data_IF_656930562270
#
_entry.id   IF_656930562270
#
_cell.length_a   1.000
_cell.length_b   1.000
_cell.length_c   1.000
_cell.angle_alpha   90.00
_cell.angle_beta   90.00
_cell.angle_gamma   90.00
#
_symmetry.space_group_name_H-M   'P 1'
#
loop_
_entity.id
_entity.type
_entity.pdbx_description
1 polymer ?
#
# COMPACT_ATOMS: atom_id res chain seq x y z
N UNK A 1 -17.59 -16.25 -23.43
CA UNK A 1 -18.48 -16.82 -22.34
C UNK A 1 -18.64 -16.25 -21.30
N UNK A 2 -19.17 -15.03 -20.69
CA UNK A 2 -18.40 -13.91 -19.54
C UNK A 2 -18.25 -14.88 -18.51
N UNK A 3 -17.07 -14.88 -17.73
CA UNK A 3 -17.13 -15.25 -16.24
C UNK A 3 -17.32 -14.26 -15.42
N UNK A 4 -18.70 -14.08 -15.10
CA UNK A 4 -18.76 -13.14 -13.94
C UNK A 4 -18.10 -13.84 -13.01
N UNK A 5 -17.21 -12.87 -12.27
CA UNK A 5 -16.89 -12.69 -11.02
C UNK A 5 -17.79 -12.55 -10.07
N UNK A 6 -18.50 -14.00 -9.84
CA UNK A 6 -19.44 -13.91 -8.90
C UNK A 6 -18.46 -13.94 -7.30
N UNK A 7 -18.58 -12.55 -6.35
CA UNK A 7 -18.29 -12.22 -5.14
C UNK A 7 -18.93 -13.81 -3.97
N UNK A 8 -18.40 -14.68 -4.03
CA UNK A 8 -18.87 -15.79 -3.07
C UNK A 8 -19.49 -15.56 -1.58
N UNK A 9 -20.87 -14.82 -1.42
CA UNK A 9 -20.85 -14.47 -0.47
C UNK A 9 -21.05 -12.80 0.16
N UNK A 10 -21.33 -11.88 -0.18
CA UNK A 10 -21.68 -10.95 0.37
C UNK A 10 -21.26 -10.78 1.58
N UNK A 11 -19.76 -10.81 1.81
CA UNK A 11 -18.68 -9.81 2.49
C UNK A 11 -18.58 -8.80 2.30
N UNK A 12 -18.98 -8.02 3.31
CA UNK A 12 -18.51 -6.32 2.78
C UNK A 12 -17.42 -6.10 4.12
N UNK A 13 -16.04 -6.58 3.20
CA UNK A 13 -14.95 -6.38 3.77
C UNK A 13 -14.84 -4.89 3.02
N UNK A 14 -14.90 -3.69 4.04
CA UNK A 14 -14.65 -2.40 3.53
C UNK A 14 -12.97 -2.25 4.10
N UNK A 15 -12.62 -1.70 2.40
CA UNK A 15 -11.26 -1.41 2.47
C UNK A 15 -11.00 -0.11 3.12
N UNK A 16 -10.47 -0.17 4.23
CA UNK A 16 -10.91 1.06 5.40
C UNK A 16 -9.82 1.96 4.75
N UNK A 17 -10.34 3.33 5.09
CA UNK A 17 -9.80 4.43 4.92
C UNK A 17 -8.36 4.60 5.43
N UNK A 18 -7.39 5.37 4.72
CA UNK A 18 -5.90 5.55 4.93
C UNK A 18 -5.77 6.35 5.79
N UNK A 19 -4.93 5.88 7.02
CA UNK A 19 -4.18 6.49 8.29
C UNK A 19 -3.08 6.66 8.38
N UNK A 20 -2.39 7.75 7.48
CA UNK A 20 -0.98 8.25 6.80
C UNK A 20 -0.41 7.76 5.77
N UNK A 21 1.02 7.31 5.48
CA UNK A 21 1.36 6.90 4.52
C UNK A 21 1.30 5.29 4.27
N UNK A 22 0.81 4.49 5.44
CA UNK A 22 0.72 2.90 5.35
C UNK A 22 0.30 1.97 3.71
N UNK A 23 0.02 2.50 3.07
CA UNK A 23 -0.94 2.26 1.98
C UNK A 23 -0.80 0.38 1.37
N UNK A 24 0.68 0.31 1.59
CA UNK A 24 0.93 -1.32 1.14
C UNK A 24 0.74 -1.93 2.52
N UNK A 25 0.70 -1.52 3.46
CA UNK A 25 0.35 -1.99 4.68
C UNK A 25 -1.67 -2.78 4.76
N UNK A 26 -2.12 -1.58 4.20
CA UNK A 26 -3.48 -1.38 4.02
C UNK A 26 -3.77 -1.98 3.00
N UNK A 27 -3.43 -2.07 1.68
CA UNK A 27 -3.40 -3.04 0.77
C UNK A 27 -2.88 -4.90 0.90
N UNK A 28 -2.33 -5.08 1.59
CA UNK A 28 -2.03 -6.01 2.30
C UNK A 28 -2.93 -6.75 2.95
N UNK A 29 -3.67 -5.90 4.35
CA UNK A 29 -4.50 -6.22 5.04
C UNK A 29 -5.57 -6.71 4.51
N UNK A 30 -6.15 -6.00 3.33
CA UNK A 30 -7.37 -6.20 2.32
C UNK A 30 -7.53 -7.51 1.64
N UNK A 31 -6.03 -7.94 0.85
CA UNK A 31 -5.65 -8.92 0.56
C UNK A 31 -5.84 -10.33 1.18
N UNK A 32 -4.89 -10.06 2.85
CA UNK A 32 -5.00 -11.37 3.53
C UNK A 32 -6.18 -11.39 3.94
N UNK A 33 -7.86 -10.27 4.15
CA UNK A 33 -8.96 -10.96 4.56
C UNK A 33 -10.09 -11.14 3.83
N UNK A 34 -9.43 -10.68 2.71
CA UNK A 34 -10.13 -10.89 1.08
C UNK A 34 -9.74 -12.44 0.50
N UNK A 35 -9.06 -12.74 0.34
CA UNK A 35 -8.68 -14.13 -0.41
C UNK A 35 -8.06 -15.01 0.97
N UNK A 36 -7.81 -14.81 2.19
CA UNK A 36 -7.47 -15.99 2.56
C UNK A 36 -8.08 -16.04 4.00
N UNK A 37 -9.27 -14.99 4.72
CA UNK A 37 -9.73 -15.09 5.50
C UNK A 37 -8.93 -14.91 7.05
N UNK A 38 -7.59 -14.25 6.59
CA UNK A 38 -7.09 -13.69 7.65
C UNK A 38 -7.17 -12.68 7.90
N UNK A 39 -7.40 -11.94 9.44
CA UNK A 39 -7.71 -10.91 9.81
C UNK A 39 -6.45 -10.46 10.54
N UNK A 40 -5.40 -9.95 10.02
CA UNK A 40 -4.21 -9.09 10.61
C UNK A 40 -4.80 -7.56 10.24
N UNK A 41 -5.12 -6.56 11.33
CA UNK A 41 -5.21 -5.13 10.74
C UNK A 41 -3.85 -4.33 10.21
N UNK A 42 -3.54 -3.29 9.32
CA UNK A 42 -2.86 -2.86 9.25
C UNK A 42 -2.29 -1.94 10.35
N UNK A 43 -2.97 -1.34 10.66
CA UNK A 43 -2.41 -0.16 12.15
C UNK A 43 -3.21 -0.95 13.45
N UNK A 44 -2.61 -0.18 14.67
CA UNK A 44 -3.27 -0.13 15.68
C UNK A 44 -4.30 0.45 16.34
N UNK A 45 -5.09 1.13 15.36
CA UNK A 45 -5.63 2.27 15.61
C UNK A 45 -7.47 1.61 15.51
N UNK A 46 -7.70 0.54 15.62
CA UNK A 46 -8.86 0.21 15.45
C UNK A 46 -8.75 -0.84 17.08
N UNK A 47 -8.88 -0.30 17.80
CA UNK A 47 -8.94 -0.83 19.39
C UNK A 47 -10.10 -1.28 19.84
N UNK A 48 -10.86 -2.73 19.08
CA UNK A 48 -11.32 -3.20 19.65
C UNK A 48 -10.70 -3.93 21.03
N UNK A 49 -11.01 -4.10 22.15
CA UNK A 49 -10.67 -4.60 23.87
C UNK A 49 -10.67 -6.31 23.33
N UNK A 50 -9.03 -6.71 23.05
CA UNK A 50 -8.94 -8.12 22.78
C UNK A 50 -7.68 -8.70 22.57
N UNK A 51 -7.61 -9.86 22.90
CA UNK A 51 -6.17 -10.66 22.43
C UNK A 51 -6.22 -10.70 21.13
N UNK A 52 -6.02 -9.63 20.11
CA UNK A 52 -5.90 -9.15 18.93
C UNK A 52 -4.45 -9.93 18.27
N UNK A 53 -4.43 -10.16 17.20
CA UNK A 53 -2.88 -10.05 16.55
C UNK A 53 -2.35 -8.94 16.70
N UNK A 54 -0.77 -8.99 16.61
CA UNK A 54 -0.12 -7.43 16.00
C UNK A 54 -0.53 -7.46 14.88
N UNK A 55 -0.60 -5.75 14.53
CA UNK A 55 -0.88 -5.54 13.50
C UNK A 55 0.72 -5.48 12.57
N UNK A 56 0.06 -5.28 11.68
CA UNK A 56 1.19 -5.72 10.36
C UNK A 56 2.28 -4.73 10.18
N UNK A 57 1.72 -3.29 10.91
CA UNK A 57 3.27 -2.39 10.89
C UNK A 57 3.55 -2.35 12.47
N UNK A 58 2.76 -3.29 12.92
CA UNK A 58 3.89 -3.26 14.47
C UNK A 58 5.00 -4.79 14.63
N UNK A 59 4.54 -5.70 13.81
CA UNK A 59 5.20 -7.00 13.10
C UNK A 59 6.04 -6.42 12.28
N UNK A 60 6.02 -5.56 10.94
CA UNK A 60 6.76 -5.72 10.00
C UNK A 60 7.92 -4.17 10.39
N UNK A 61 7.68 -3.30 11.31
CA UNK A 61 8.71 -2.66 12.30
C UNK A 61 9.55 -3.54 13.02
N UNK A 62 9.26 -4.46 13.36
CA UNK A 62 9.44 -5.10 14.76
C UNK A 62 10.65 -6.09 13.73
N UNK A 63 10.38 -6.91 12.99
CA UNK A 63 11.34 -7.52 12.11
C UNK A 63 11.80 -6.92 10.80
N UNK A 64 12.06 -5.28 11.17
CA UNK A 64 12.85 -4.35 10.52
C UNK A 64 12.64 -4.65 8.94
N UNK A 65 11.40 -4.71 8.41
CA UNK A 65 10.89 -5.11 7.14
C UNK A 65 10.47 -3.62 6.83
N UNK A 66 10.17 -2.35 7.88
CA UNK A 66 9.84 -1.30 7.37
C UNK A 66 10.44 -0.21 8.71
N UNK A 67 10.31 0.65 8.73
CA UNK A 67 10.71 2.52 8.86
C UNK A 67 9.87 2.88 9.46
N UNK A 68 8.97 3.23 8.57
CA UNK A 68 8.09 4.46 9.05
C UNK A 68 6.73 3.43 9.33
N UNK A 69 7.18 2.41 8.75
CA UNK A 69 5.67 1.54 8.64
C UNK A 69 5.00 0.94 7.23
N UNK A 70 5.42 1.49 6.33
CA UNK A 70 5.10 1.23 4.54
C UNK A 70 5.93 -0.22 4.06
N UNK A 71 5.08 -0.66 3.10
CA UNK A 71 5.73 -1.99 2.60
C UNK A 71 6.46 -0.98 1.14
N UNK A 72 7.59 -1.36 0.78
CA UNK A 72 8.59 -0.08 -0.13
C UNK A 72 9.59 -1.30 -0.18
N UNK A 73 8.63 -2.43 -0.67
CA UNK A 73 9.36 -4.08 -1.34
C UNK A 73 8.53 -5.02 -1.60
N UNK A 74 8.33 -5.76 -3.12
CA UNK A 74 7.75 -6.41 -3.85
C UNK A 74 8.93 -7.13 -4.32
N UNK A 75 10.24 -7.70 -3.88
CA UNK A 75 11.13 -8.81 -4.31
C UNK A 75 10.59 -9.63 -3.90
N UNK A 76 11.05 -11.08 -4.39
CA UNK A 76 11.38 -12.89 -3.39
C UNK A 76 11.18 -12.69 -2.08
N UNK A 77 12.35 -12.14 -1.38
CA UNK A 77 12.77 -12.06 -0.61
C UNK A 77 11.17 -11.49 0.81
N UNK A 78 10.25 -10.35 0.66
CA UNK A 78 9.92 -9.78 0.84
C UNK A 78 8.05 -10.69 0.13
N UNK A 79 8.01 -11.42 -0.46
CA UNK A 79 6.97 -12.15 -0.85
C UNK A 79 7.30 -13.20 -0.26
N UNK A 80 8.14 -13.96 0.24
CA UNK A 80 8.61 -14.78 1.16
C UNK A 80 8.34 -14.63 2.74
N UNK A 81 8.59 -13.35 2.94
CA UNK A 81 8.28 -13.22 4.54
C UNK A 81 6.91 -13.09 4.65
N UNK A 82 6.07 -12.72 3.25
CA UNK A 82 4.52 -12.24 3.29
C UNK A 82 4.01 -14.07 3.56
N UNK A 83 4.41 -14.70 2.57
CA UNK A 83 4.01 -15.98 3.05
C UNK A 83 4.19 -16.61 3.99
N UNK A 84 5.23 -16.71 5.24
CA UNK A 84 5.75 -17.15 6.06
C UNK A 84 4.88 -16.52 7.11
N UNK A 85 4.05 -15.62 6.82
CA UNK A 85 3.48 -15.20 8.10
C UNK A 85 2.29 -16.44 8.19
N UNK A 86 1.72 -16.72 7.63
CA UNK A 86 0.83 -18.10 7.72
C UNK A 86 0.89 -18.87 6.04
N UNK A 87 2.21 -19.96 6.28
CA UNK A 87 2.18 -20.79 5.29
C UNK A 87 1.30 -21.60 5.00
N UNK A 88 0.71 -22.15 5.41
CA UNK A 88 -0.50 -22.92 4.87
C UNK A 88 -1.58 -22.61 4.21
N UNK A 89 -1.63 -21.19 3.88
CA UNK A 89 -2.91 -20.81 3.66
C UNK A 89 -2.45 -19.78 2.33
N UNK A 90 -1.41 -18.74 3.00
CA UNK A 90 -0.71 -18.03 1.91
C UNK A 90 -0.25 -17.90 1.14
N UNK A 91 -0.02 -17.79 -0.33
CA UNK A 91 0.05 -18.23 -1.84
C UNK A 91 0.60 -16.72 -1.95
N UNK A 92 2.01 -16.13 -1.46
CA UNK A 92 2.62 -15.11 -2.36
C UNK A 92 3.90 -15.00 -2.96
N UNK A 93 3.60 -14.22 -4.40
CA UNK A 93 5.38 -14.81 -4.98
C UNK A 93 5.41 -13.08 -5.18
N UNK A 94 7.01 -12.80 -5.71
CA UNK A 94 7.18 -11.29 -6.53
C UNK A 94 7.49 -11.59 -8.09
N UNK A 95 6.61 -11.11 -8.96
CA UNK A 95 6.29 -11.47 -10.12
C UNK A 95 7.29 -9.86 -10.57
N UNK A 96 7.62 -10.14 -12.32
CA UNK A 96 7.99 -8.76 -12.95
C UNK A 96 6.32 -8.25 -13.16
N UNK A 97 6.23 -7.35 -13.68
CA UNK A 97 4.98 -6.22 -13.98
C UNK A 97 4.69 -7.03 -15.62
N UNK A 98 3.17 -7.85 -15.67
CA UNK A 98 3.17 -8.18 -16.97
C UNK A 98 1.52 -8.51 -17.08
N UNK A 99 0.80 -8.00 -18.25
CA UNK A 99 -0.27 -7.53 -18.40
C UNK A 99 -0.68 -9.52 -18.52
N UNK A 100 -0.10 -10.58 -19.07
CA UNK A 100 -0.62 -11.77 -19.14
C UNK A 100 -1.27 -12.77 -17.44
N UNK A 101 0.07 -12.63 -16.98
CA UNK A 101 0.40 -12.69 -15.44
C UNK A 101 -1.19 -12.47 -14.54
N UNK A 102 -0.97 -10.84 -14.87
CA UNK A 102 -2.30 -9.80 -14.05
C UNK A 102 -3.69 -10.95 -14.47
N UNK A 103 -3.78 -11.00 -15.54
CA UNK A 103 -5.30 -11.31 -16.21
C UNK A 103 -5.24 -12.99 -15.70
N UNK A 104 -4.17 -13.73 -16.06
CA UNK A 104 -4.16 -15.03 -15.79
C UNK A 104 -4.60 -15.15 -13.81
N UNK A 105 -4.07 -14.43 -13.30
CA UNK A 105 -4.03 -14.43 -11.76
C UNK A 105 -5.46 -14.29 -11.49
N UNK A 106 -5.87 -12.54 -11.62
CA UNK A 106 -7.56 -12.18 -11.50
C UNK A 106 -8.51 -13.25 -12.26
N UNK A 107 -8.36 -14.20 -13.24
CA UNK A 107 -9.00 -14.96 -13.74
C UNK A 107 -9.02 -16.46 -13.05
N UNK A 108 -8.12 -16.71 -11.96
CA UNK A 108 -8.13 -18.00 -11.24
C UNK A 108 -8.53 -17.60 -9.76
N UNK A 109 -9.03 -16.16 -9.78
CA UNK A 109 -9.75 -15.84 -8.08
C UNK A 109 -8.64 -15.28 -7.58
N UNK A 110 -7.47 -14.91 -7.57
CA UNK A 110 -6.57 -14.52 -7.13
C UNK A 110 -6.45 -13.35 -7.42
N UNK A 111 -5.65 -12.10 -6.59
CA UNK A 111 -5.21 -10.96 -6.43
C UNK A 111 -3.88 -10.54 -6.96
N UNK A 112 -3.74 -9.32 -7.39
CA UNK A 112 -2.26 -8.58 -7.80
C UNK A 112 -2.13 -6.93 -6.50
N UNK A 113 -1.25 -7.31 -6.16
CA UNK A 113 -0.51 -6.16 -5.32
C UNK A 113 0.78 -5.46 -6.30
N UNK A 114 -0.07 -3.76 -7.05
CA UNK A 114 0.45 -3.38 -7.71
C UNK A 114 1.52 -2.01 -7.15
N UNK A 115 2.63 -1.56 -6.92
CA UNK A 115 3.14 -0.25 -6.67
C UNK A 115 3.04 0.56 -7.72
N UNK A 116 2.32 1.78 -7.42
CA UNK A 116 2.57 2.22 -8.39
C UNK A 116 2.46 3.93 -8.32
N UNK A 117 3.14 4.95 -9.03
CA UNK A 117 2.77 6.34 -9.04
C UNK A 117 1.54 6.71 -8.95
N UNK A 118 1.01 7.68 -8.16
CA UNK A 118 -0.19 8.18 -7.91
C UNK A 118 -0.30 9.75 -8.13
N UNK A 119 -1.56 10.36 -8.91
CA UNK A 119 -1.93 11.71 -8.82
C UNK A 119 -2.83 11.79 -7.64
N UNK A 120 -2.68 13.12 -7.59
CA UNK A 120 -4.02 13.97 -6.64
C UNK A 120 -5.32 13.18 -6.87
N UNK A 121 -5.39 12.71 -7.61
CA UNK A 121 -6.98 11.70 -7.86
C UNK A 121 -6.66 10.47 -7.56
N UNK A 122 -5.66 9.89 -7.42
CA UNK A 122 -5.55 8.23 -7.16
C UNK A 122 -5.54 8.03 -8.42
N UNK A 123 -4.99 8.35 -9.50
CA UNK A 123 -4.55 7.33 -10.98
C UNK A 123 -3.83 7.69 -11.03
N UNK A 124 -2.86 6.57 -11.61
CA UNK A 124 -1.78 6.05 -12.32
C UNK A 124 -1.31 7.10 -13.34
N UNK A 125 0.34 8.03 -12.57
CA UNK A 125 0.93 8.99 -13.05
C UNK A 125 2.55 8.52 -13.32
N UNK A 126 3.20 9.22 -14.14
CA UNK A 126 4.65 8.23 -14.61
C UNK A 126 5.62 9.67 -13.45
N UNK A 127 5.43 10.20 -12.91
CA UNK A 127 6.41 11.37 -12.11
C UNK A 127 7.71 10.25 -11.50
N UNK A 128 7.14 8.96 -11.05
CA UNK A 128 8.39 8.38 -10.84
C UNK A 128 8.44 8.50 -8.90
N UNK A 129 8.04 9.70 -8.13
CA UNK A 129 8.10 10.13 -6.61
C UNK A 129 6.80 9.82 -5.93
N UNK A 130 5.84 9.62 -6.30
CA UNK A 130 4.56 9.91 -5.59
C UNK A 130 4.12 7.87 -5.84
N UNK A 131 4.68 7.46 -4.70
CA UNK A 131 4.61 5.63 -4.66
C UNK A 131 3.75 5.47 -4.02
N UNK A 132 2.71 4.65 -4.62
CA UNK A 132 1.52 3.90 -3.71
C UNK A 132 1.13 2.79 -4.16
N UNK A 133 0.40 2.26 -3.33
CA UNK A 133 -0.51 0.76 -3.94
C UNK A 133 -1.37 0.54 -4.76
N UNK A 134 -1.99 -0.32 -5.14
CA UNK A 134 -2.98 -0.18 -5.69
C UNK A 134 -3.37 -2.58 -5.55
N UNK A 135 -4.42 -2.74 -5.45
CA UNK A 135 -5.00 -4.25 -5.69
C UNK A 135 -5.76 -4.42 -6.52
N UNK A 136 -5.13 -4.82 -7.61
CA UNK A 136 -5.97 -5.69 -8.94
C UNK A 136 -7.01 -6.82 -8.65
N UNK A 137 -8.72 -6.78 -8.57
CA UNK A 137 -9.48 -7.78 -8.12
C UNK A 137 -9.86 -8.39 -9.17
N UNK A 138 -9.97 -7.78 -10.79
CA UNK A 138 -11.06 -8.28 -11.56
C UNK A 138 -10.74 -7.65 -12.98
N UNK A 139 -10.38 -8.57 -13.63
CA UNK A 139 -10.66 -7.92 -15.56
C UNK A 139 -12.01 -7.23 -15.85
N UNK A 140 -12.15 -6.15 -16.29
CA UNK A 140 -13.76 -5.71 -16.60
C UNK A 140 -14.60 -6.64 -17.72
N UNK A 141 -13.74 -6.53 -18.89
CA UNK A 141 -14.20 -7.45 -19.94
C UNK A 141 -13.23 -8.84 -20.41
N UNK A 142 -13.39 -9.17 -21.24
CA UNK A 142 -12.20 -10.24 -22.25
C UNK A 142 -11.85 -9.54 -23.05
N UNK A 143 -10.83 -9.49 -23.08
CA UNK A 143 -9.79 -8.55 -24.63
C UNK A 143 -9.73 -7.16 -24.20
N UNK A 144 -9.80 -6.37 -22.78
CA UNK A 144 -9.76 -5.46 -22.27
C UNK A 144 -8.91 -4.97 -22.00
N UNK A 145 -7.84 -4.11 -21.91
CA UNK A 145 -6.56 -4.27 -21.15
C UNK A 145 -6.57 -3.03 -19.87
N UNK A 146 -8.29 -3.46 -19.13
CA UNK A 146 -8.45 -2.86 -17.82
C UNK A 146 -9.10 -3.47 -17.01
N UNK A 147 -8.56 -3.09 -15.47
CA UNK A 147 -8.98 -3.90 -14.22
C UNK A 147 -9.57 -3.16 -13.27
N UNK A 148 -10.64 -3.98 -12.33
CA UNK A 148 -10.96 -3.16 -11.22
C UNK A 148 -9.81 -3.23 -10.18
N UNK A 149 -9.65 -2.06 -9.75
CA UNK A 149 -9.00 -1.91 -9.12
C UNK A 149 -8.99 -0.89 -7.58
N UNK A 150 -8.23 -1.94 -6.30
CA UNK A 150 -9.35 -0.62 -4.91
C UNK A 150 -7.55 -0.13 -4.73
N UNK A 151 -8.34 1.34 -4.00
CA UNK A 151 -6.85 2.14 -4.17
C UNK A 151 -7.96 3.20 -3.27
N UNK A 152 -7.23 3.44 -2.09
CA UNK A 152 -7.72 4.74 -1.32
C UNK A 152 -8.92 4.43 -0.93
N UNK A 153 -9.27 3.26 -0.68
CA UNK A 153 -10.89 2.68 -0.15
C UNK A 153 -12.43 2.66 -0.70
N UNK A 154 -11.56 3.06 -2.12
CA UNK A 154 -12.45 2.98 -3.46
C UNK A 154 -12.11 2.09 -4.20
N UNK A 155 -12.85 1.95 -5.37
CA UNK A 155 -12.79 1.35 -6.32
C UNK A 155 -12.70 2.21 -7.64
N UNK A 156 -11.10 1.83 -8.63
CA UNK A 156 -10.66 2.65 -9.57
C UNK A 156 -10.69 1.65 -10.65
N UNK A 157 -11.28 2.20 -12.01
CA UNK A 157 -10.68 1.06 -13.72
C UNK A 157 -9.46 1.41 -14.16
N UNK A 158 -8.39 1.23 -13.83
CA UNK A 158 -7.32 1.55 -14.60
C UNK A 158 -6.99 0.42 -15.74
N UNK A 159 -6.25 1.42 -16.42
CA UNK A 159 -5.66 0.89 -17.80
C UNK A 159 -4.16 0.53 -17.46
N UNK A 160 -4.42 -1.42 -18.03
CA UNK A 160 -2.86 -2.33 -17.29
C UNK A 160 -1.76 -1.69 -18.11
N UNK A 161 -1.81 -0.82 -19.22
CA UNK A 161 -0.57 -0.25 -20.24
C UNK A 161 -0.23 1.15 -19.28
N UNK A 162 -0.88 1.79 -18.94
CA UNK A 162 -0.92 2.99 -18.30
C UNK A 162 -0.23 2.87 -16.82
N UNK A 163 -0.71 1.59 -15.68
CA UNK A 163 -0.41 1.34 -14.95
C UNK A 163 0.86 0.58 -14.86
N UNK A 164 1.40 -0.05 -16.18
CA UNK A 164 2.67 -0.49 -16.47
C UNK A 164 3.59 0.30 -16.20
N UNK A 165 3.38 1.41 -17.48
CA UNK A 165 4.26 3.05 -17.21
C UNK A 165 4.48 3.85 -15.74
N UNK A 166 3.33 3.76 -15.05
CA UNK A 166 3.49 3.88 -13.81
C UNK A 166 4.49 3.57 -12.77
N UNK A 167 4.28 2.12 -12.52
CA UNK A 167 4.95 1.26 -12.19
C UNK A 167 6.60 1.14 -12.59
N UNK A 168 6.68 0.88 -13.64
CA UNK A 168 8.00 1.07 -14.33
C UNK A 168 8.80 2.61 -14.09
N UNK A 169 8.29 3.33 -13.92
CA UNK A 169 8.36 5.11 -13.81
C UNK A 169 9.24 4.95 -12.47
N UNK A 170 8.80 4.36 -11.43
CA UNK A 170 9.47 4.60 -10.15
C UNK A 170 11.10 4.61 -9.93
N UNK A 171 11.05 5.37 -8.98
CA UNK A 171 12.36 6.02 -8.86
C UNK A 171 12.76 6.18 -7.68
N UNK A 172 14.27 5.83 -7.31
CA UNK A 172 15.25 5.77 -5.69
C UNK A 172 14.77 7.03 -5.16
N UNK A 173 14.59 7.09 -4.44
CA UNK A 173 14.06 7.98 -3.30
C UNK A 173 15.15 8.21 -2.15
N UNK A 174 15.69 9.63 -2.68
CA UNK A 174 16.99 10.42 -2.20
C UNK A 174 17.22 10.20 -0.04
N UNK A 175 18.01 10.29 0.39
CA UNK A 175 17.70 10.27 1.85
C UNK A 175 16.65 11.44 2.04
N UNK A 176 15.94 11.03 3.13
CA UNK A 176 14.72 12.41 3.36
C UNK A 176 14.99 12.23 5.17
N UNK A 177 14.23 13.60 5.53
CA UNK A 177 13.39 13.08 6.89
C UNK A 177 12.50 13.21 7.25
N UNK A 178 11.61 12.94 8.07
CA UNK A 178 10.32 12.55 8.51
C UNK A 178 10.08 12.50 9.69
N UNK A 179 8.88 13.44 10.20
CA UNK A 179 8.19 14.29 11.44
C UNK A 179 7.30 13.23 12.08
N UNK A 180 6.46 13.22 12.98
CA UNK A 180 4.98 12.81 13.15
C UNK A 180 4.62 14.16 13.75
N UNK A 181 3.46 14.45 13.58
CA UNK A 181 2.40 15.79 14.03
C UNK A 181 1.70 15.11 15.19
N UNK A 182 1.83 15.38 16.66
CA UNK A 182 0.63 15.46 17.61
C UNK A 182 -0.92 15.60 16.64
N UNK A 183 -1.47 14.58 17.41
CA UNK A 183 -2.73 14.00 16.91
C UNK A 183 -3.57 15.16 17.48
N UNK A 184 -3.43 16.00 18.32
CA UNK A 184 -4.24 17.27 19.11
C UNK A 184 -4.39 18.21 18.72
N UNK A 185 -3.79 18.56 17.70
CA UNK A 185 -3.72 20.50 17.61
C UNK A 185 -4.20 20.54 16.46
N UNK A 186 -5.23 20.06 15.45
CA UNK A 186 -5.65 20.43 13.90
C UNK A 186 -7.34 20.60 13.87
N UNK A 187 -7.91 21.66 13.96
CA UNK A 187 -9.32 22.23 13.47
C UNK A 187 -9.26 21.83 11.64
N UNK A 188 -7.73 22.21 11.40
CA UNK A 188 -7.90 21.49 9.23
C UNK A 188 -8.86 20.51 9.24
N UNK A 189 -9.96 21.09 8.02
CA UNK A 189 -10.77 19.36 7.75
C UNK A 189 -10.31 18.86 6.83
N UNK A 190 -9.49 18.27 7.76
CA UNK A 190 -8.97 16.81 6.65
C UNK A 190 -9.20 16.04 7.82
N UNK A 191 -9.91 14.80 7.56
CA UNK A 191 -11.35 13.96 8.66
C UNK A 191 -10.01 13.03 9.21
N UNK A 192 -9.88 13.45 10.81
CA UNK A 192 -9.74 12.53 12.02
C UNK A 192 -9.05 10.97 11.25
N UNK A 193 -7.87 10.76 11.51
CA UNK A 193 -7.78 9.89 12.97
C UNK A 193 -6.39 8.99 13.08
N UNK A 194 -5.27 9.75 13.54
CA UNK A 194 -3.99 9.18 14.38
C UNK A 194 -2.72 9.57 13.31
N UNK A 195 -1.65 9.81 13.78
CA UNK A 195 -0.38 10.57 13.52
C UNK A 195 -0.01 10.34 12.22
N UNK A 196 -0.25 12.27 11.42
CA UNK A 196 0.73 12.23 10.00
C UNK A 196 1.60 12.12 10.09
N UNK A 197 2.10 11.90 9.06
CA UNK A 197 3.98 12.34 8.65
C UNK A 197 4.31 13.23 7.66
N UNK A 198 4.96 13.70 7.93
CA UNK A 198 5.39 14.94 6.92
C UNK A 198 7.09 14.97 7.09
N UNK A 199 7.30 15.07 5.45
CA UNK A 199 8.87 15.75 4.91
C UNK A 199 9.57 16.91 5.87
N UNK A 200 10.67 16.82 6.31
CA UNK A 200 11.43 17.55 7.00
C UNK A 200 12.43 18.12 6.22
N UNK A 201 13.28 19.41 6.32
CA UNK A 201 14.20 19.61 5.63
C UNK A 201 15.33 19.07 6.40
N UNK A 202 15.56 18.54 7.87
CA UNK A 202 16.56 18.25 8.74
C UNK A 202 16.51 17.61 9.16
N UNK A 203 17.05 17.05 10.21
CA UNK A 203 17.00 16.45 11.71
C UNK A 203 16.50 17.19 12.86
N UNK A 204 16.55 18.59 12.40
CA UNK A 204 16.65 19.85 13.48
C UNK A 204 14.96 20.41 13.38
N UNK A 205 14.35 19.76 11.94
CA UNK A 205 13.34 20.71 11.66
C UNK A 205 12.37 20.82 12.80
N UNK A 206 11.51 21.56 13.36
CA UNK A 206 10.80 21.21 14.08
C UNK A 206 9.48 22.01 13.35
N UNK A 207 9.01 22.11 12.28
CA UNK A 207 8.34 22.52 11.58
C UNK A 207 8.57 21.92 9.83
N UNK A 208 7.61 21.54 9.34
CA UNK A 208 7.98 20.63 7.60
C UNK A 208 6.65 21.22 7.27
N UNK A 209 7.01 21.29 5.67
CA UNK A 209 6.06 22.30 4.68
C UNK A 209 5.28 20.62 4.29
N UNK A 210 4.06 20.98 3.78
CA UNK A 210 3.35 20.38 3.37
C UNK A 210 2.68 21.46 1.57
N UNK A 211 3.10 20.81 0.59
CA UNK A 211 3.05 21.76 -0.76
C UNK A 211 1.97 22.68 -0.70
N UNK A 212 1.10 22.19 0.55
CA UNK A 212 -0.14 23.42 0.27
C UNK A 212 -0.41 23.29 1.91
N UNK A 213 -0.17 24.20 2.61
CA UNK A 213 -0.53 25.05 3.93
C UNK A 213 0.54 24.53 5.05
N UNK A 214 0.69 25.36 5.63
CA UNK A 214 1.10 25.54 7.21
C UNK A 214 2.32 24.52 7.62
N UNK A 215 3.03 25.41 8.42
CA UNK A 215 4.28 24.73 8.92
C UNK A 215 3.68 24.32 10.24
N UNK A 216 3.65 22.81 10.30
CA UNK A 216 3.12 22.12 11.01
C UNK A 216 4.26 21.58 12.14
N UNK A 217 3.32 22.01 13.24
CA UNK A 217 4.07 21.53 14.56
C UNK A 217 4.58 20.09 14.85
N UNK A 218 6.19 19.13 14.91
CA UNK A 218 6.02 18.35 14.85
C UNK A 218 6.55 17.59 16.47
N UNK A 219 5.86 16.44 16.70
CA UNK A 219 6.05 16.08 17.97
C UNK A 219 7.70 15.90 18.20
N UNK A 220 8.13 16.09 19.34
CA UNK A 220 9.43 16.19 20.19
C UNK A 220 10.54 14.75 19.75
N UNK A 221 11.38 14.82 19.23
CA UNK A 221 12.44 13.24 19.26
C UNK A 221 11.25 12.28 18.09
N UNK A 222 10.43 13.15 17.09
CA UNK A 222 9.80 11.65 16.31
C UNK A 222 10.50 12.07 14.84
N UNK A 223 11.13 12.47 14.43
CA UNK A 223 11.82 12.86 13.56
C UNK A 223 12.76 12.12 13.13
N UNK A 224 12.44 11.28 12.09
CA UNK A 224 13.58 10.06 11.50
C UNK A 224 14.63 9.96 10.17
N UNK A 225 15.51 10.58 10.24
CA UNK A 225 16.38 9.91 9.08
C UNK A 225 15.42 8.83 8.07
N UNK A 226 15.01 8.72 7.06
CA UNK A 226 15.10 7.73 6.08
C UNK A 226 15.92 7.63 5.19
N UNK A 227 16.77 6.73 5.31
CA UNK A 227 17.92 6.53 4.46
C UNK A 227 17.56 6.74 2.92
N UNK A 228 17.93 6.60 1.84
CA UNK A 228 18.23 6.68 0.49
C UNK A 228 17.37 5.39 0.30
N UNK A 229 16.40 5.09 -0.41
CA UNK A 229 15.31 4.07 -0.28
C UNK A 229 15.17 3.40 -2.01
N UNK A 230 15.95 2.58 -2.50
CA UNK A 230 16.40 1.91 -3.94
C UNK A 230 14.87 1.57 -4.40
N UNK A 231 13.76 2.05 -4.45
CA UNK A 231 12.41 1.82 -4.89
C UNK A 231 12.36 0.58 -6.15
N UNK A 232 13.26 1.70 -7.26
CA UNK A 232 13.80 1.19 -8.66
C UNK A 232 14.22 -0.18 -8.76
N UNK A 233 14.92 -0.50 -7.67
CA UNK A 233 15.32 -2.12 -7.15
C UNK A 233 14.17 -2.87 -6.92
N UNK A 234 13.41 -2.56 -5.77
CA UNK A 234 12.37 -3.44 -4.88
C UNK A 234 11.06 -2.92 -5.01
N UNK A 235 10.90 -2.15 -5.85
CA UNK A 235 9.51 -1.92 -6.54
C UNK A 235 9.31 -2.17 -7.91
N UNK A 236 9.67 -0.95 -8.66
CA UNK A 236 10.34 -0.79 -10.10
C UNK A 236 9.77 -1.85 -10.96
N UNK A 237 8.94 -2.29 -11.85
CA UNK A 237 8.88 -3.32 -12.82
C UNK A 237 8.59 -4.66 -12.10
N UNK A 238 7.97 -4.29 -10.97
CA UNK A 238 7.32 -5.56 -9.81
C UNK A 238 6.10 -5.62 -9.39
N UNK A 239 5.26 -6.45 -8.91
CA UNK A 239 4.36 -7.02 -8.39
C UNK A 239 4.78 -8.03 -7.49
N UNK A 240 3.44 -7.94 -6.76
CA UNK A 240 2.93 -9.31 -5.51
C UNK A 240 2.16 -9.80 -6.29
N UNK A 241 2.05 -10.98 -6.32
CA UNK A 241 0.71 -11.61 -7.06
C UNK A 241 0.49 -12.47 -5.70
N UNK A 242 -0.89 -12.97 -5.81
CA UNK A 242 -1.36 -13.81 -4.59
C UNK A 242 -2.63 -15.01 -4.99
N UNK A 243 -2.49 -16.03 -5.21
CA UNK A 243 -3.19 -16.97 -5.70
C UNK A 243 -4.44 -17.31 -4.70
N UNK A 244 -5.18 -18.01 -4.85
CA UNK A 244 -6.15 -18.81 -3.92
C UNK A 244 -5.90 -20.03 -3.62
#
# INVERSE_FOLDING_TARGET
>A
MSITVTNPKGREIEFKSQRGQTCGLYALSFVLEYLYDIKIPATSDHRVEGNHPVSLRKRFKTDEKTMIGELYDATPTMAKYIHDLEPTKIKCRSEAYDNSTITSTLNGGGLCMVPFCVDAAGNPEDSGIHVHWCVLQAVQEEGTRSAVAYHWGKDHTFDLDQLEKSNKAIKDVKEQYWGKIPAARYDLSITTNGMNYVQCRTATDTSCERWHLHQLPIKPGSIKKIPTTYLSRTLAGKMLVFEK
#
